data_IF_827379392021
#
_entry.id   IF_827379392021
#
_cell.length_a   1.000
_cell.length_b   1.000
_cell.length_c   1.000
_cell.angle_alpha   90.00
_cell.angle_beta   90.00
_cell.angle_gamma   90.00
#
_symmetry.space_group_name_H-M   'P 1'
#
loop_
_entity.id
_entity.type
_entity.pdbx_description
1 polymer ?
#
# COMPACT_ATOMS: atom_id res chain seq x y z
N UNK A 1 -13.45 -9.32 3.57
CA UNK A 1 -12.15 -9.25 4.18
C UNK A 1 -11.85 -10.79 5.58
N UNK A 2 -12.85 -10.23 6.75
CA UNK A 2 -12.53 -11.38 7.46
C UNK A 2 -12.82 -12.70 7.68
N UNK A 3 -13.35 -13.22 6.47
CA UNK A 3 -13.75 -14.33 5.70
C UNK A 3 -12.39 -14.97 5.10
N UNK A 4 -11.63 -14.32 4.26
CA UNK A 4 -10.42 -14.38 3.92
C UNK A 4 -9.29 -14.75 5.27
N UNK A 5 -9.37 -14.76 6.19
CA UNK A 5 -7.87 -14.36 7.28
C UNK A 5 -8.42 -16.21 7.58
N UNK A 6 -10.10 -17.24 7.56
CA UNK A 6 -9.86 -18.12 7.65
C UNK A 6 -9.58 -19.82 6.48
N UNK A 7 -9.29 -18.74 4.94
CA UNK A 7 -8.73 -19.12 4.15
C UNK A 7 -7.31 -19.30 4.23
N UNK A 8 -6.73 -18.08 4.61
CA UNK A 8 -5.08 -17.44 4.91
C UNK A 8 -4.78 -18.18 6.58
N UNK A 9 -5.62 -19.29 7.48
CA UNK A 9 -5.45 -20.28 8.27
C UNK A 9 -5.16 -21.32 7.69
N UNK A 10 -5.88 -21.60 6.91
CA UNK A 10 -5.92 -23.22 6.56
C UNK A 10 -5.22 -23.50 5.92
N UNK A 11 -4.60 -22.18 4.70
CA UNK A 11 -3.20 -22.21 3.89
C UNK A 11 -1.95 -22.57 4.66
N UNK A 12 -2.18 -21.84 5.71
CA UNK A 12 -0.46 -21.43 6.74
C UNK A 12 -0.41 -22.68 7.82
N UNK A 13 -1.59 -23.56 8.09
CA UNK A 13 -1.90 -24.20 8.58
C UNK A 13 -1.47 -25.65 8.21
N UNK A 14 -0.79 -25.62 6.88
CA UNK A 14 -0.32 -26.86 5.72
C UNK A 14 1.28 -27.28 6.60
N UNK A 15 1.95 -28.37 6.49
CA UNK A 15 3.03 -28.31 6.92
C UNK A 15 4.09 -27.67 6.07
N UNK A 16 3.79 -27.92 4.81
CA UNK A 16 4.67 -27.72 3.37
C UNK A 16 4.95 -26.01 3.59
N UNK A 17 6.12 -26.04 2.95
CA UNK A 17 6.81 -24.52 3.01
C UNK A 17 6.70 -24.46 1.72
N UNK A 18 6.18 -23.60 0.79
CA UNK A 18 6.24 -23.02 -0.06
C UNK A 18 6.23 -21.60 -0.38
N UNK A 19 7.44 -20.89 -0.95
CA UNK A 19 7.38 -19.28 -0.95
C UNK A 19 6.22 -18.65 -1.26
N UNK A 20 5.06 -19.31 -2.25
CA UNK A 20 3.63 -18.83 -2.25
C UNK A 20 3.03 -18.47 -0.69
N UNK A 21 3.36 -19.06 0.58
CA UNK A 21 2.57 -19.13 1.94
C UNK A 21 3.22 -17.27 2.32
N UNK A 22 4.34 -17.42 1.95
CA UNK A 22 5.17 -15.75 2.32
C UNK A 22 4.64 -14.86 1.86
N UNK A 23 4.49 -14.91 0.64
CA UNK A 23 3.50 -13.94 -0.43
C UNK A 23 1.83 -13.43 0.01
N UNK A 24 1.36 -14.63 0.41
CA UNK A 24 0.32 -14.95 0.80
C UNK A 24 0.00 -14.18 2.20
N UNK A 25 1.08 -14.02 3.21
CA UNK A 25 1.07 -13.65 4.38
C UNK A 25 1.14 -12.02 4.27
N UNK A 26 2.33 -11.43 3.18
CA UNK A 26 2.98 -10.15 2.80
C UNK A 26 1.40 -9.84 2.67
N UNK A 27 0.59 -10.13 1.59
CA UNK A 27 -0.47 -9.77 0.52
C UNK A 27 -1.57 -9.38 1.76
N UNK A 28 -1.91 -10.51 2.99
CA UNK A 28 -2.74 -10.12 3.67
C UNK A 28 -2.75 -8.90 4.52
N UNK A 29 -1.61 -8.90 4.99
CA UNK A 29 -1.03 -7.66 5.89
C UNK A 29 -0.98 -6.41 4.79
N UNK A 30 -0.84 -6.21 3.66
CA UNK A 30 -0.82 -5.40 2.75
C UNK A 30 -2.47 -4.90 2.60
N UNK A 31 -3.33 -5.84 2.66
CA UNK A 31 -4.98 -5.71 2.30
C UNK A 31 -5.41 -4.69 3.84
N UNK A 32 -4.72 -5.25 5.13
CA UNK A 32 -5.08 -4.76 5.84
C UNK A 32 -5.10 -3.41 6.35
N UNK A 33 -3.70 -3.19 5.88
CA UNK A 33 -3.06 -1.60 6.07
C UNK A 33 -3.69 -1.18 4.78
N UNK A 34 -4.06 -1.31 3.24
CA UNK A 34 -4.72 -0.53 2.78
C UNK A 34 -6.42 -0.16 2.99
N UNK A 35 -7.18 -1.08 3.82
CA UNK A 35 -8.50 -0.65 4.53
C UNK A 35 -7.96 -0.20 5.89
N UNK A 36 -7.28 0.23 6.89
CA UNK A 36 -6.73 1.22 7.12
C UNK A 36 -6.62 2.46 6.34
N UNK A 37 -5.68 2.55 5.11
CA UNK A 37 -6.11 3.84 4.48
C UNK A 37 -7.25 4.14 4.16
N UNK A 38 -8.65 3.47 3.49
CA UNK A 38 -9.41 3.76 3.15
C UNK A 38 -10.38 3.88 3.92
N UNK A 39 -10.05 3.63 5.58
CA UNK A 39 -10.74 4.23 7.04
C UNK A 39 -10.39 5.12 6.94
N UNK A 40 -9.11 5.86 6.86
CA UNK A 40 -8.56 7.69 7.16
C UNK A 40 -9.63 7.98 5.91
N UNK A 41 -9.51 7.80 4.96
CA UNK A 41 -10.05 8.74 4.06
C UNK A 41 -11.59 8.48 4.02
N UNK A 42 -12.25 7.28 4.28
CA UNK A 42 -13.57 7.76 4.64
C UNK A 42 -13.95 7.97 6.20
N UNK A 43 -13.12 8.58 6.75
CA UNK A 43 -13.57 9.40 8.24
C UNK A 43 -13.91 10.70 7.37
N UNK A 44 -13.30 11.34 6.56
CA UNK A 44 -13.93 12.51 6.05
C UNK A 44 -14.78 12.78 5.34
N UNK A 45 -15.26 11.66 4.45
CA UNK A 45 -16.30 11.85 3.52
C UNK A 45 -17.37 11.66 4.10
N UNK A 46 -18.18 10.65 5.22
CA UNK A 46 -18.90 10.62 6.38
C UNK A 46 -19.22 10.53 7.26
N UNK A 47 -20.32 11.13 8.12
CA UNK A 47 -20.40 11.10 8.99
C UNK A 47 -20.69 9.94 9.96
N UNK A 48 -21.27 9.15 9.37
CA UNK A 48 -21.04 7.62 9.96
C UNK A 48 -20.26 6.79 10.39
N UNK A 49 -19.07 6.94 9.10
CA UNK A 49 -18.00 6.69 9.36
C UNK A 49 -17.12 7.58 10.45
N UNK A 50 -17.39 8.37 11.01
CA UNK A 50 -16.85 8.77 12.13
C UNK A 50 -17.16 8.45 13.26
N UNK A 51 -18.31 8.33 13.62
CA UNK A 51 -19.02 7.84 14.21
C UNK A 51 -18.40 6.03 15.13
N UNK A 52 -18.90 5.64 13.80
CA UNK A 52 -18.16 4.04 13.72
C UNK A 52 -16.77 3.71 13.88
N UNK A 53 -15.92 5.05 13.54
CA UNK A 53 -14.39 5.06 13.69
C UNK A 53 -13.65 4.16 14.71
N UNK A 54 -14.06 4.17 15.95
CA UNK A 54 -13.61 3.40 16.75
C UNK A 54 -13.50 2.29 17.32
N UNK A 55 -15.15 1.64 16.25
CA UNK A 55 -14.87 0.20 16.52
C UNK A 55 -14.47 -0.41 14.71
N UNK A 56 -14.13 0.43 13.91
CA UNK A 56 -13.66 0.10 13.01
C UNK A 56 -12.22 -0.15 12.94
N UNK A 57 -11.92 0.36 14.41
CA UNK A 57 -10.15 0.53 14.13
C UNK A 57 -9.63 -0.09 15.26
N UNK A 58 -10.88 -0.97 16.50
CA UNK A 58 -10.67 -2.12 16.84
C UNK A 58 -10.99 -3.15 16.14
N UNK A 59 -12.02 -3.65 14.97
CA UNK A 59 -11.82 -4.31 14.40
C UNK A 59 -10.79 -5.00 13.16
N UNK A 60 -10.01 -3.73 12.75
CA UNK A 60 -8.68 -3.73 12.23
C UNK A 60 -7.47 -4.39 12.96
N UNK A 61 -7.24 -3.68 13.94
CA UNK A 61 -6.59 -4.02 15.02
C UNK A 61 -7.14 -5.88 15.27
N UNK A 62 -7.69 -6.04 15.93
CA UNK A 62 -8.01 -7.26 16.06
C UNK A 62 -7.55 -8.64 14.16
N UNK A 63 -8.23 -8.13 13.35
CA UNK A 63 -7.05 -8.44 12.31
C UNK A 63 -5.91 -8.81 11.92
N UNK A 64 -5.30 -7.51 12.73
CA UNK A 64 -3.66 -7.82 12.57
C UNK A 64 -3.38 -9.06 13.48
N UNK A 65 -3.87 -8.84 14.88
CA UNK A 65 -4.10 -9.76 15.95
C UNK A 65 -4.48 -10.85 15.47
N UNK A 66 -5.18 -11.36 14.61
CA UNK A 66 -5.50 -12.70 14.18
C UNK A 66 -4.24 -12.94 13.33
N UNK A 67 -3.89 -12.16 12.21
CA UNK A 67 -3.02 -12.85 11.62
C UNK A 67 -1.56 -12.89 12.27
N UNK A 68 -1.10 -12.06 13.15
CA UNK A 68 -0.20 -13.00 14.23
C UNK A 68 -0.42 -13.79 14.70
N UNK A 69 -1.36 -14.47 15.37
CA UNK A 69 -1.42 -15.26 16.02
C UNK A 69 -1.87 -16.86 15.21
N UNK A 70 -2.27 -16.32 13.76
CA UNK A 70 -2.55 -17.60 12.68
C UNK A 70 -1.10 -18.03 12.52
N UNK A 71 0.05 -16.99 12.54
CA UNK A 71 1.41 -16.93 11.99
C UNK A 71 2.17 -17.85 13.14
N UNK A 72 2.01 -17.08 14.50
CA UNK A 72 2.62 -18.02 15.78
C UNK A 72 2.01 -19.59 15.53
N UNK A 73 0.49 -19.84 15.49
CA UNK A 73 0.13 -21.22 15.62
C UNK A 73 0.53 -22.34 14.68
N UNK A 74 1.42 -21.28 13.40
CA UNK A 74 1.90 -21.86 11.94
C UNK A 74 3.23 -22.66 12.53
N UNK A 75 4.41 -21.38 13.40
CA UNK A 75 5.28 -22.13 13.99
C UNK A 75 5.31 -23.11 15.14
N UNK A 76 4.14 -22.76 15.96
CA UNK A 76 4.06 -23.79 16.76
C UNK A 76 4.06 -25.59 16.01
N UNK A 77 3.20 -25.39 15.48
CA UNK A 77 2.92 -27.03 14.70
C UNK A 77 4.16 -27.66 13.97
N UNK A 78 4.90 -26.32 13.31
CA UNK A 78 6.03 -26.59 12.65
C UNK A 78 7.27 -27.12 13.68
N UNK A 79 7.29 -26.66 14.59
CA UNK A 79 8.34 -27.07 15.59
C UNK A 79 7.51 -27.96 16.84
N UNK A 80 6.82 -28.97 16.57
CA UNK A 80 5.96 -29.69 17.66
C UNK A 80 6.42 -31.03 16.52
N UNK A 81 7.03 -32.01 17.18
CA UNK A 81 7.20 -33.36 15.90
C UNK A 81 6.52 -34.22 17.17
N UNK A 82 5.87 -34.26 18.31
CA UNK A 82 5.07 -35.21 18.53
C UNK A 82 3.68 -34.64 19.00
N UNK A 83 2.96 -34.16 17.51
CA UNK A 83 1.52 -33.53 17.83
C UNK A 83 0.95 -34.61 17.42
N UNK A 84 -0.58 -34.56 18.35
CA UNK A 84 -1.08 -35.65 18.36
C UNK A 84 -2.03 -35.76 16.85
N UNK A 85 -2.34 -37.16 17.10
CA UNK A 85 -2.82 -37.47 15.25
C UNK A 85 -4.08 -36.86 14.58
N UNK A 86 -5.00 -36.74 15.98
CA UNK A 86 -5.97 -35.73 15.88
C UNK A 86 -6.51 -34.12 15.00
N UNK A 87 -5.01 -33.47 16.02
CA UNK A 87 -4.94 -31.99 15.22
C UNK A 87 -5.00 -31.85 14.15
N UNK A 88 -4.97 -32.07 13.16
CA UNK A 88 -5.18 -31.76 11.82
C UNK A 88 -7.00 -31.93 11.75
N UNK A 89 -7.54 -33.20 11.88
CA UNK A 89 -9.06 -33.08 11.94
C UNK A 89 -9.73 -31.93 12.74
N UNK A 90 -8.88 -31.73 13.66
CA UNK A 90 -10.03 -31.01 14.96
C UNK A 90 -9.90 -29.77 14.00
N UNK A 91 -8.53 -29.28 13.53
CA UNK A 91 -8.22 -27.80 12.76
C UNK A 91 -9.57 -27.36 11.76
N UNK A 92 -9.38 -28.54 11.13
CA UNK A 92 -10.32 -28.83 9.27
C UNK A 92 -11.83 -28.31 9.87
N UNK A 93 -12.06 -29.03 11.08
CA UNK A 93 -13.31 -28.95 11.67
C UNK A 93 -13.68 -27.97 12.57
N UNK A 94 -12.96 -26.90 12.91
CA UNK A 94 -12.68 -25.86 13.89
C UNK A 94 -12.95 -24.50 12.42
N UNK A 95 -12.12 -25.05 11.88
CA UNK A 95 -12.27 -23.60 10.36
C UNK A 95 -13.40 -23.59 9.73
N UNK A 96 -14.07 -24.75 9.33
CA UNK A 96 -15.31 -25.07 8.92
C UNK A 96 -16.69 -24.67 9.80
N UNK A 97 -16.35 -24.47 10.73
CA UNK A 97 -17.70 -24.45 12.24
C UNK A 97 -17.45 -22.40 12.29
N UNK A 98 -15.82 -22.12 12.07
CA UNK A 98 -15.77 -20.82 12.25
C UNK A 98 -16.22 -20.14 10.78
N UNK A 99 -16.16 -20.79 9.79
CA UNK A 99 -16.44 -20.08 8.68
C UNK A 99 -18.15 -20.09 8.89
N UNK A 100 -18.95 -20.97 9.59
CA UNK A 100 -20.51 -20.60 9.36
C UNK A 100 -20.93 -19.44 9.96
N UNK A 101 -21.87 -18.57 9.67
CA UNK A 101 -22.80 -17.72 10.32
C UNK A 101 -22.91 -18.48 11.08
N UNK A 102 -23.72 -17.63 12.57
CA UNK A 102 -24.29 -18.34 13.87
C UNK A 102 -23.35 -19.54 14.24
N UNK A 103 -21.72 -19.18 14.35
CA UNK A 103 -20.87 -20.41 14.71
C UNK A 103 -20.98 -19.41 15.87
N UNK A 104 -20.89 -20.71 17.20
CA UNK A 104 -21.41 -20.64 18.66
C UNK A 104 -19.98 -21.10 19.55
N UNK A 105 -19.58 -20.27 20.33
CA UNK A 105 -18.91 -20.26 21.83
C UNK A 105 -18.60 -22.29 22.03
N UNK A 106 -19.92 -22.73 21.92
CA UNK A 106 -20.14 -23.55 22.57
C UNK A 106 -19.22 -25.27 21.98
N UNK A 107 -20.33 -24.53 20.33
CA UNK A 107 -19.58 -25.77 19.04
C UNK A 107 -18.03 -25.85 18.98
N UNK A 108 -17.88 -24.68 18.76
CA UNK A 108 -16.06 -24.57 18.49
C UNK A 108 -15.32 -25.11 20.36
N UNK A 109 -16.47 -24.99 21.28
CA UNK A 109 -15.37 -25.76 22.38
C UNK A 109 -15.59 -27.29 22.20
N UNK A 110 -16.51 -27.89 22.08
CA UNK A 110 -16.93 -28.94 21.92
C UNK A 110 -16.36 -30.00 20.79
N UNK A 111 -15.58 -28.83 19.73
CA UNK A 111 -14.75 -29.12 18.78
C UNK A 111 -13.44 -29.18 19.49
N UNK A 112 -12.82 -28.33 20.23
CA UNK A 112 -11.79 -28.13 20.59
C UNK A 112 -11.41 -29.37 21.67
N UNK A 113 -12.38 -29.72 22.07
CA UNK A 113 -12.49 -30.83 23.65
C UNK A 113 -11.44 -31.66 23.40
N UNK A 114 -11.75 -32.89 22.24
CA UNK A 114 -10.87 -33.56 21.64
C UNK A 114 -9.43 -33.20 22.35
N UNK A 115 -9.08 -32.32 21.74
CA UNK A 115 -7.35 -31.34 22.00
C UNK A 115 -6.86 -30.84 23.03
N UNK A 116 -7.71 -30.98 24.08
CA UNK A 116 -7.23 -30.48 25.67
C UNK A 116 -6.61 -31.46 26.11
N UNK A 117 -5.51 -30.28 26.52
CA UNK A 117 -4.27 -31.43 27.11
C UNK A 117 -4.63 -31.76 28.25
N UNK A 118 -4.30 -33.01 28.92
CA UNK A 118 -4.30 -33.71 30.32
C UNK A 118 -3.22 -32.98 31.10
N UNK A 119 -3.49 -33.40 32.31
CA UNK A 119 -2.87 -32.78 33.72
C UNK A 119 -1.03 -32.81 33.33
N UNK A 120 -0.70 -34.36 32.56
CA UNK A 120 0.79 -34.20 32.02
C UNK A 120 1.01 -34.57 30.58
N UNK A 121 0.53 -33.22 30.36
CA UNK A 121 0.56 -32.98 28.98
C UNK A 121 1.85 -31.68 28.71
N UNK A 122 3.06 -31.84 27.70
CA UNK A 122 3.77 -31.21 27.52
C UNK A 122 3.18 -29.29 27.23
N UNK A 123 4.18 -28.96 28.07
CA UNK A 123 4.05 -26.95 27.84
C UNK A 123 3.56 -26.82 26.11
N UNK A 124 4.30 -27.39 25.20
CA UNK A 124 3.70 -27.23 23.71
C UNK A 124 2.31 -27.16 23.67
N UNK A 125 1.89 -28.54 24.12
CA UNK A 125 0.50 -28.81 23.70
C UNK A 125 -0.11 -27.71 23.98
N UNK A 126 -0.08 -27.16 25.24
CA UNK A 126 -0.90 -26.47 26.27
C UNK A 126 -0.78 -24.88 25.73
N UNK A 127 0.15 -24.43 25.25
CA UNK A 127 0.42 -23.41 24.82
C UNK A 127 -0.41 -23.33 23.32
N UNK A 128 0.25 -24.16 22.62
CA UNK A 128 -1.03 -24.88 21.50
C UNK A 128 -2.23 -24.31 21.69
N UNK A 129 -2.72 -24.93 22.86
CA UNK A 129 -4.34 -25.22 22.85
C UNK A 129 -4.41 -23.93 23.52
N UNK A 130 -4.08 -23.41 24.25
CA UNK A 130 -4.07 -22.38 24.63
C UNK A 130 -4.23 -20.68 23.46
N UNK A 131 -3.66 -20.73 22.84
CA UNK A 131 -3.11 -20.20 21.44
C UNK A 131 -4.38 -20.31 20.25
N UNK A 132 -4.97 -21.68 20.32
CA UNK A 132 -6.01 -21.91 19.37
C UNK A 132 -7.25 -21.35 19.77
N UNK A 133 -7.85 -21.55 21.19
CA UNK A 133 -8.81 -21.31 21.79
C UNK A 133 -8.70 -19.46 21.98
N UNK A 134 -7.80 -19.32 22.45
CA UNK A 134 -7.74 -17.32 21.92
C UNK A 134 -8.04 -16.98 20.39
N UNK A 135 -7.31 -17.80 19.49
CA UNK A 135 -8.05 -17.46 18.04
C UNK A 135 -9.21 -17.81 17.91
N UNK A 136 -9.78 -18.48 18.59
CA UNK A 136 -11.39 -19.08 18.36
C UNK A 136 -12.23 -17.69 18.95
N UNK A 137 -11.57 -17.43 20.02
CA UNK A 137 -12.49 -16.45 20.72
C UNK A 137 -12.29 -15.01 20.31
N UNK A 138 -10.91 -14.71 19.68
CA UNK A 138 -11.37 -13.37 18.47
C UNK A 138 -12.05 -13.41 17.50
N UNK A 139 -12.12 -14.39 16.82
CA UNK A 139 -12.61 -14.79 15.61
C UNK A 139 -13.87 -14.92 16.18
N UNK A 140 -14.81 -15.09 16.65
CA UNK A 140 -15.90 -15.22 16.99
C UNK A 140 -16.39 -13.69 17.60
N UNK A 141 -15.52 -12.92 18.29
CA UNK A 141 -15.88 -11.92 18.64
C UNK A 141 -15.85 -10.44 17.50
N UNK A 142 -14.94 -10.56 16.96
CA UNK A 142 -14.70 -10.15 15.77
C UNK A 142 -16.27 -10.60 14.50
N UNK A 143 -16.41 -11.68 14.44
CA UNK A 143 -17.58 -11.34 13.51
C UNK A 143 -19.03 -11.48 14.08
N UNK A 144 -19.00 -11.08 15.81
CA UNK A 144 -20.49 -10.62 16.33
C UNK A 144 -19.94 -9.11 16.04
N UNK A 145 -19.00 -8.25 16.05
CA UNK A 145 -18.93 -6.77 15.88
C UNK A 145 -19.39 -6.87 14.43
N UNK A 146 -18.57 -7.61 13.41
CA UNK A 146 -19.30 -7.06 12.23
C UNK A 146 -20.53 -7.40 11.77
N UNK A 147 -21.35 -8.35 12.15
CA UNK A 147 -22.86 -8.18 11.90
C UNK A 147 -23.71 -7.60 12.72
N UNK A 148 -23.47 -6.99 13.99
CA UNK A 148 -23.81 -5.82 14.66
C UNK A 148 -23.57 -4.22 13.55
N UNK A 149 -22.23 -4.44 12.91
CA UNK A 149 -22.29 -2.94 11.98
C UNK A 149 -22.97 -3.24 10.76
N UNK A 150 -23.03 -4.39 10.19
CA UNK A 150 -23.87 -4.75 9.11
C UNK A 150 -25.30 -4.86 9.65
N UNK A 151 -25.70 -4.68 10.35
CA UNK A 151 -27.74 -4.41 11.36
C UNK A 151 -27.26 -3.50 12.27
N UNK A 152 -26.85 -2.37 11.75
CA UNK A 152 -26.65 -0.80 12.40
C UNK A 152 -27.76 -0.32 11.82
N UNK A 153 -28.82 0.24 12.75
CA UNK A 153 -28.94 1.82 12.55
C UNK A 153 -28.38 2.49 12.24
N UNK A 154 -28.34 3.79 11.51
CA UNK A 154 -27.67 5.15 11.54
C UNK A 154 -27.56 5.79 12.95
N UNK A 155 -28.33 5.44 14.22
CA UNK A 155 -28.48 6.03 15.28
C UNK A 155 -27.52 5.48 16.57
N UNK A 156 -26.86 3.87 15.91
CA UNK A 156 -26.56 2.82 16.72
C UNK A 156 -25.20 3.49 17.30
N UNK A 157 -24.86 3.47 18.61
CA UNK A 157 -23.14 3.41 19.27
C UNK A 157 -22.94 2.32 19.77
N UNK A 158 -21.73 1.60 19.93
CA UNK A 158 -21.04 0.84 19.87
C UNK A 158 -19.67 1.49 21.14
N UNK A 159 -19.87 0.54 22.17
CA UNK A 159 -18.68 0.90 23.47
C UNK A 159 -17.96 -0.70 23.09
N UNK A 160 -17.01 -0.33 21.95
CA UNK A 160 -16.01 -1.29 21.89
C UNK A 160 -14.63 -0.65 23.07
N UNK A 161 -13.68 -2.33 23.65
CA UNK A 161 -12.77 -1.40 24.19
C UNK A 161 -11.48 -1.23 23.17
N UNK A 162 -11.07 -0.27 24.30
CA UNK A 162 -9.97 1.09 23.66
C UNK A 162 -8.89 0.35 22.92
N UNK A 163 -8.48 0.21 21.02
CA UNK A 163 -7.84 0.45 20.74
C UNK A 163 -6.58 1.39 20.59
N UNK A 164 -5.46 0.87 20.46
CA UNK A 164 -4.29 1.82 20.29
C UNK A 164 -4.45 2.24 18.74
N UNK A 165 -3.96 4.03 18.63
CA UNK A 165 -4.29 3.74 16.71
C UNK A 165 -3.34 2.92 16.05
N UNK A 166 -3.56 2.50 15.12
CA UNK A 166 -2.47 1.72 14.35
C UNK A 166 -1.11 2.14 13.88
N UNK A 167 -1.53 3.74 13.59
CA UNK A 167 -0.38 4.49 12.99
C UNK A 167 0.29 5.60 14.69
N UNK A 168 0.90 4.52 15.09
CA UNK A 168 1.64 4.58 16.18
C UNK A 168 2.55 5.70 16.43
N UNK A 169 3.23 6.11 15.19
CA UNK A 169 4.29 7.43 15.41
C UNK A 169 3.80 8.45 13.72
N UNK A 170 2.83 9.09 13.37
CA UNK A 170 3.09 10.19 12.42
C UNK A 170 4.33 10.88 12.28
N UNK A 171 5.32 10.17 11.64
CA UNK A 171 7.03 10.87 12.38
C UNK A 171 7.21 12.38 11.55
N UNK A 172 6.48 13.07 12.00
CA UNK A 172 6.34 14.43 12.46
C UNK A 172 7.91 15.15 12.36
N UNK A 173 8.57 14.61 12.65
CA UNK A 173 10.38 14.51 12.72
C UNK A 173 10.92 14.44 11.27
N UNK A 174 10.52 13.28 10.62
CA UNK A 174 10.54 12.72 8.92
C UNK A 174 10.10 13.87 8.25
N UNK A 175 8.86 14.11 8.39
CA UNK A 175 8.14 14.63 7.41
C UNK A 175 8.58 16.44 7.37
N UNK A 176 9.20 16.98 8.74
CA UNK A 176 9.66 18.38 8.87
C UNK A 176 11.20 18.69 8.14
N UNK A 177 11.98 16.95 8.89
CA UNK A 177 13.16 16.76 7.93
C UNK A 177 12.99 17.23 6.43
N UNK A 178 12.26 16.16 5.49
CA UNK A 178 12.19 16.12 4.92
C UNK A 178 11.26 17.71 4.22
N UNK A 179 10.44 18.15 4.69
CA UNK A 179 10.44 19.63 4.29
C UNK A 179 11.35 21.15 4.20
N UNK A 180 12.24 20.71 5.19
CA UNK A 180 13.58 21.35 5.58
C UNK A 180 14.52 21.62 4.44
N UNK A 181 14.79 19.79 4.09
CA UNK A 181 15.36 19.49 2.70
C UNK A 181 15.27 20.26 1.46
N UNK A 182 13.75 19.64 1.49
CA UNK A 182 13.14 20.50 0.00
C UNK A 182 13.47 21.84 0.01
N UNK A 183 12.94 22.80 1.39
CA UNK A 183 13.01 24.00 1.07
C UNK A 183 14.53 24.78 0.90
N UNK A 184 15.72 24.26 1.67
CA UNK A 184 17.15 24.57 1.70
C UNK A 184 17.90 23.87 -0.11
N UNK A 185 16.96 22.68 -0.86
CA UNK A 185 17.32 22.88 -2.28
C UNK A 185 16.90 23.73 -2.98
N UNK A 186 15.25 24.35 -2.86
CA UNK A 186 14.80 25.24 -3.57
C UNK A 186 15.70 26.29 -3.77
N UNK A 187 16.03 26.70 -2.05
CA UNK A 187 16.76 28.39 -2.18
C UNK A 187 18.34 28.14 -2.68
N UNK A 188 18.47 27.02 -2.28
CA UNK A 188 19.96 27.24 -3.42
C UNK A 188 19.92 27.29 -4.67
N UNK A 189 18.65 26.32 -5.24
CA UNK A 189 18.62 26.65 -6.90
C UNK A 189 18.37 27.74 -7.23
N UNK A 190 17.42 28.09 -6.40
CA UNK A 190 17.23 29.92 -6.81
C UNK A 190 18.34 30.83 -6.47
N UNK A 191 18.85 30.81 -5.45
CA UNK A 191 20.44 31.49 -5.09
C UNK A 191 21.06 31.56 -6.25
N UNK A 192 21.49 30.27 -6.58
CA UNK A 192 22.37 30.55 -7.75
C UNK A 192 22.08 30.76 -8.93
N UNK A 193 20.45 30.52 -9.26
CA UNK A 193 20.12 31.12 -10.34
C UNK A 193 20.33 32.28 -10.51
N UNK A 194 19.89 33.35 -9.47
CA UNK A 194 20.04 34.39 -9.34
C UNK A 194 21.51 34.64 -9.70
N UNK A 195 22.30 34.13 -8.49
CA UNK A 195 23.88 34.55 -9.06
C UNK A 195 24.65 34.81 -10.57
N UNK A 196 24.07 33.68 -10.78
CA UNK A 196 25.10 33.12 -12.40
C UNK A 196 24.39 33.83 -13.68
N UNK A 197 22.58 34.56 -13.25
CA UNK A 197 21.62 34.91 -14.43
C UNK A 197 21.49 34.20 -15.45
N UNK A 198 21.42 33.06 -15.19
CA UNK A 198 21.02 31.53 -16.09
C UNK A 198 19.64 32.00 -16.64
N UNK A 199 19.68 31.98 -17.88
CA UNK A 199 18.53 32.44 -18.88
C UNK A 199 17.29 31.58 -18.42
N UNK A 200 17.69 30.45 -18.08
CA UNK A 200 16.88 28.92 -17.93
C UNK A 200 16.74 28.99 -16.54
N UNK A 201 16.67 30.11 -15.52
CA UNK A 201 16.44 29.34 -13.71
C UNK A 201 15.30 29.40 -13.71
N UNK A 202 14.26 29.60 -13.92
CA UNK A 202 13.07 29.66 -14.17
C UNK A 202 12.56 28.57 -14.41
N UNK A 203 12.99 27.46 -15.57
CA UNK A 203 12.77 26.10 -15.98
C UNK A 203 13.32 25.69 -15.04
N UNK A 204 14.61 25.73 -14.62
CA UNK A 204 15.59 24.88 -13.61
C UNK A 204 14.64 25.05 -12.42
N UNK A 205 14.11 25.81 -12.04
CA UNK A 205 13.43 25.99 -10.46
C UNK A 205 12.06 25.06 -10.38
N UNK A 206 11.32 25.13 -11.70
CA UNK A 206 10.25 24.70 -11.67
C UNK A 206 10.80 22.66 -11.58
N UNK A 207 11.40 22.71 -12.41
CA UNK A 207 11.86 20.92 -12.49
C UNK A 207 12.39 20.30 -11.07
N UNK A 208 13.14 21.57 -10.50
CA UNK A 208 14.05 20.91 -9.23
C UNK A 208 12.21 20.92 -8.05
N UNK A 209 11.53 22.32 -8.02
CA UNK A 209 10.23 21.42 -7.10
C UNK A 209 9.63 20.74 -7.56
N UNK A 210 9.08 20.48 -8.90
CA UNK A 210 8.58 19.04 -9.03
C UNK A 210 9.48 17.77 -8.96
N UNK A 211 11.16 17.54 -9.11
CA UNK A 211 11.52 16.51 -8.48
C UNK A 211 11.08 16.67 -6.67
N UNK A 212 11.81 17.57 -5.90
CA UNK A 212 11.56 17.76 -4.43
C UNK A 212 10.14 17.35 -4.27
N UNK A 213 8.82 17.53 -4.83
CA UNK A 213 7.85 17.13 -4.47
C UNK A 213 7.87 15.23 -4.66
N UNK A 214 8.10 14.92 -5.93
CA UNK A 214 8.15 13.36 -6.00
C UNK A 214 8.81 12.07 -5.31
N UNK A 215 9.95 12.99 -5.18
CA UNK A 215 10.93 12.38 -4.51
C UNK A 215 10.76 12.67 -2.61
N UNK A 216 10.42 13.62 -2.00
CA UNK A 216 10.79 13.72 -0.69
C UNK A 216 9.74 12.71 0.08
N UNK A 217 9.37 11.99 -0.32
CA UNK A 217 8.69 10.77 0.33
C UNK A 217 8.92 9.40 0.08
N UNK A 218 9.69 8.71 -1.10
CA UNK A 218 10.47 7.82 -1.39
C UNK A 218 11.36 7.57 -0.51
N UNK A 219 11.39 6.35 0.61
CA UNK A 219 12.87 5.61 1.28
C UNK A 219 13.71 5.19 0.69
N UNK A 220 14.20 5.22 -0.80
CA UNK A 220 14.95 4.69 -1.39
C UNK A 220 15.56 5.94 -2.76
N UNK A 221 16.33 7.04 -1.88
CA UNK A 221 16.59 8.07 -2.74
C UNK A 221 17.51 7.84 -4.00
N UNK A 222 18.55 6.30 -3.77
CA UNK A 222 19.26 5.97 -5.12
C UNK A 222 18.81 5.58 -6.34
N UNK A 223 17.35 4.58 -6.14
CA UNK A 223 16.88 4.22 -6.79
C UNK A 223 15.72 5.41 -7.72
N UNK A 224 15.31 6.11 -6.73
CA UNK A 224 14.62 7.70 -7.68
C UNK A 224 15.39 8.38 -8.60
N UNK A 225 16.58 8.50 -8.21
CA UNK A 225 17.55 9.61 -8.85
C UNK A 225 18.13 8.64 -9.93
N UNK A 226 18.28 7.10 -10.02
CA UNK A 226 18.61 6.35 -11.58
C UNK A 226 17.44 6.87 -12.38
N UNK A 227 15.98 6.58 -11.59
CA UNK A 227 15.05 6.60 -13.07
C UNK A 227 15.10 8.02 -13.59
N UNK A 228 15.31 8.86 -12.49
CA UNK A 228 15.14 10.30 -13.00
C UNK A 228 16.42 10.42 -14.03
N UNK A 229 17.23 10.35 -14.09
CA UNK A 229 18.74 10.46 -14.89
C UNK A 229 18.46 9.57 -16.52
N UNK A 230 17.67 8.67 -16.37
CA UNK A 230 16.87 7.85 -17.10
C UNK A 230 15.94 8.56 -18.07
N UNK A 231 15.10 9.00 -17.02
CA UNK A 231 13.89 10.11 -17.98
C UNK A 231 14.25 11.42 -18.38
N UNK A 232 15.28 11.56 -18.15
CA UNK A 232 16.03 12.98 -18.29
C UNK A 232 16.72 13.18 -19.70
N UNK A 233 17.75 12.00 -19.43
CA UNK A 233 18.29 11.72 -20.84
C UNK A 233 17.31 11.04 -22.01
N UNK A 234 15.86 9.91 -21.77
CA UNK A 234 15.20 9.42 -22.86
C UNK A 234 14.28 11.01 -23.38
N UNK A 235 14.09 11.94 -22.26
CA UNK A 235 13.15 12.85 -22.67
C UNK A 235 13.80 14.06 -23.95
N UNK A 236 15.19 14.32 -23.34
CA UNK A 236 16.30 14.92 -24.35
C UNK A 236 16.28 14.73 -25.41
N UNK A 237 16.38 13.12 -26.05
CA UNK A 237 16.52 12.49 -27.34
C UNK A 237 15.05 12.50 -27.81
N UNK A 238 14.78 12.12 -27.24
CA UNK A 238 12.74 12.53 -27.23
C UNK A 238 12.09 14.17 -27.95
N UNK A 239 12.74 15.32 -26.95
CA UNK A 239 12.24 16.26 -27.35
C UNK A 239 12.73 16.92 -28.15
N UNK A 240 14.44 16.67 -28.57
CA UNK A 240 14.80 17.18 -29.96
C UNK A 240 14.15 16.42 -31.12
N UNK A 241 13.97 15.24 -31.54
CA UNK A 241 13.33 14.41 -32.26
C UNK A 241 11.80 15.33 -32.68
N UNK A 242 10.70 15.31 -31.51
CA UNK A 242 9.84 16.60 -31.77
C UNK A 242 10.02 17.42 -32.25
N UNK A 243 11.03 18.47 -31.53
CA UNK A 243 11.13 19.97 -31.50
C UNK A 243 11.64 20.58 -33.14
N UNK A 244 12.86 19.45 -33.38
CA UNK A 244 13.39 19.34 -35.08
C UNK A 244 12.97 18.25 -36.05
N UNK A 245 12.25 17.46 -35.52
CA UNK A 245 11.56 16.50 -36.41
C UNK A 245 10.23 16.80 -36.68
N UNK A 246 9.13 16.83 -35.96
CA UNK A 246 7.63 16.98 -35.67
C UNK A 246 7.37 18.91 -35.97
N UNK A 247 8.01 19.46 -35.02
CA UNK A 247 7.25 20.70 -34.88
C UNK A 247 7.94 21.77 -36.05
N UNK A 248 8.73 21.53 -37.07
CA UNK A 248 9.00 21.88 -38.09
C UNK A 248 8.14 21.83 -39.23
N UNK A 249 7.37 20.88 -38.81
CA UNK A 249 6.50 20.79 -40.21
C UNK A 249 4.93 20.70 -39.74
N UNK A 250 4.71 21.43 -38.69
CA UNK A 250 3.51 21.71 -37.61
C UNK A 250 3.57 23.15 -37.72
N UNK A 251 2.11 23.36 -38.14
CA UNK A 251 2.05 24.97 -38.12
C UNK A 251 1.29 25.36 -37.11
N UNK A 252 0.37 24.66 -36.77
CA UNK A 252 -0.96 24.84 -36.29
C UNK A 252 -1.24 23.96 -35.06
N UNK A 253 -1.93 24.81 -34.07
CA UNK A 253 -2.08 23.78 -32.82
C UNK A 253 -2.77 22.51 -32.89
N UNK A 254 -4.14 22.44 -33.88
CA UNK A 254 -4.57 21.72 -33.98
C UNK A 254 -3.61 20.30 -34.69
N UNK A 255 -2.77 20.33 -35.00
CA UNK A 255 -2.08 19.54 -35.94
C UNK A 255 -1.35 19.17 -34.82
N UNK A 256 -0.86 19.34 -34.11
CA UNK A 256 0.16 19.28 -32.55
C UNK A 256 -0.45 18.93 -32.07
N UNK A 257 -2.01 18.96 -31.55
CA UNK A 257 -2.89 17.73 -30.70
C UNK A 257 -3.17 16.74 -31.10
N UNK A 258 -3.70 16.59 -32.37
CA UNK A 258 -3.85 15.23 -33.33
C UNK A 258 -2.77 14.62 -33.14
N UNK A 259 -0.81 14.63 -32.78
CA UNK A 259 -0.19 14.35 -32.14
C UNK A 259 0.21 13.73 -30.66
N UNK A 260 -0.10 15.23 -29.79
CA UNK A 260 0.05 14.82 -28.61
C UNK A 260 -0.92 14.15 -28.02
N UNK A 261 -2.39 14.35 -28.59
CA UNK A 261 -3.75 12.94 -27.94
C UNK A 261 -3.00 11.73 -28.24
N UNK A 262 -2.94 10.94 -28.80
CA UNK A 262 -2.49 9.59 -29.19
C UNK A 262 -1.41 9.14 -28.49
N UNK A 263 -0.19 9.88 -28.61
CA UNK A 263 0.96 9.77 -28.24
C UNK A 263 1.03 9.82 -26.08
N UNK A 264 0.14 10.90 -25.66
CA UNK A 264 -0.17 10.60 -24.10
C UNK A 264 -1.29 9.59 -24.02
N UNK A 265 -2.21 8.95 -24.67
CA UNK A 265 -3.00 8.30 -24.11
C UNK A 265 -2.48 7.07 -24.29
N UNK A 266 -1.69 6.48 -25.54
CA UNK A 266 -0.68 5.21 -25.53
C UNK A 266 0.51 5.23 -24.39
N UNK A 267 1.32 6.42 -24.00
CA UNK A 267 2.04 6.34 -22.73
C UNK A 267 1.17 5.88 -21.33
N UNK A 268 -0.11 6.79 -21.25
CA UNK A 268 -1.42 6.53 -19.95
C UNK A 268 -1.16 4.56 -20.26
N UNK A 269 -1.65 4.39 -21.37
CA UNK A 269 -2.21 2.81 -21.25
C UNK A 269 -1.00 1.63 -21.28
N UNK A 270 0.34 2.38 -21.19
CA UNK A 270 1.38 1.70 -21.53
C UNK A 270 1.82 1.72 -19.67
N UNK A 271 1.74 2.79 -19.11
CA UNK A 271 1.94 2.77 -17.84
C UNK A 271 0.74 2.19 -16.63
N UNK A 272 -0.72 1.76 -17.18
CA UNK A 272 -1.02 0.66 -16.78
C UNK A 272 -0.85 -0.48 -17.17
N UNK A 273 -0.37 -0.97 -18.25
CA UNK A 273 0.00 -2.52 -18.83
C UNK A 273 0.78 -2.78 -18.29
N UNK A 274 2.42 -2.08 -17.70
CA UNK A 274 3.20 -2.21 -17.32
C UNK A 274 3.77 -1.61 -15.87
N UNK A 275 2.91 -2.25 -14.26
CA UNK A 275 3.15 -1.66 -12.94
C UNK A 275 4.53 -1.61 -12.75
N UNK A 276 5.38 -2.66 -13.38
CA UNK A 276 6.98 -2.66 -13.07
C UNK A 276 7.82 -1.15 -13.32
N UNK A 277 7.31 -0.61 -14.61
CA UNK A 277 7.79 0.84 -15.35
C UNK A 277 6.61 2.00 -14.80
N UNK A 278 5.78 1.86 -14.30
CA UNK A 278 4.43 2.53 -14.35
C UNK A 278 5.04 4.00 -13.70
N UNK A 279 6.02 4.33 -12.73
CA UNK A 279 7.18 5.39 -12.47
C UNK A 279 7.72 6.00 -13.40
N UNK A 280 8.53 5.09 -14.58
CA UNK A 280 9.31 5.98 -15.73
C UNK A 280 8.02 6.39 -16.63
N UNK A 281 6.84 5.84 -16.97
CA UNK A 281 5.83 6.49 -17.92
C UNK A 281 5.24 7.58 -17.45
N UNK A 282 4.88 7.30 -15.85
CA UNK A 282 4.61 8.83 -15.27
C UNK A 282 5.15 10.33 -15.76
N UNK A 283 6.47 10.10 -15.37
CA UNK A 283 7.79 10.57 -15.19
C UNK A 283 8.24 11.58 -16.33
N UNK A 284 7.75 10.56 -17.79
CA UNK A 284 7.89 11.19 -18.75
C UNK A 284 6.66 11.78 -19.00
N UNK A 285 5.40 11.10 -18.59
CA UNK A 285 4.39 12.14 -19.07
C UNK A 285 4.31 13.71 -18.33
N UNK A 286 4.72 13.51 -17.30
CA UNK A 286 4.83 14.51 -16.67
C UNK A 286 5.98 16.00 -16.86
N UNK A 287 6.95 15.33 -17.23
CA UNK A 287 8.36 16.21 -17.60
C UNK A 287 8.35 16.96 -19.31
N UNK A 288 7.94 15.53 -19.86
CA UNK A 288 7.39 15.71 -21.34
C UNK A 288 7.24 17.46 -21.97
N UNK A 289 6.27 17.89 -21.54
CA UNK A 289 5.19 18.90 -21.64
C UNK A 289 6.60 20.53 -21.63
N UNK A 290 7.61 20.00 -20.52
CA UNK A 290 8.26 20.84 -19.91
C UNK A 290 9.24 21.30 -21.20
N UNK A 291 10.36 19.79 -21.27
CA UNK A 291 11.36 19.29 -22.50
C UNK A 291 10.65 20.35 -23.65
N UNK A 292 9.64 20.11 -24.23
CA UNK A 292 9.25 19.88 -25.93
C UNK A 292 9.32 21.58 -26.34
N UNK A 293 9.36 22.81 -24.55
CA UNK A 293 8.72 23.75 -24.78
C UNK A 293 8.40 24.72 -25.93
N UNK A 294 6.96 24.50 -26.20
CA UNK A 294 6.60 25.07 -27.00
C UNK A 294 6.39 26.40 -27.15
N UNK A 295 6.81 27.05 -28.31
CA UNK A 295 6.84 28.45 -28.07
C UNK A 295 6.13 28.97 -29.14
N UNK A 296 5.39 29.99 -28.96
CA UNK A 296 4.66 30.63 -30.14
C UNK A 296 4.82 32.72 -30.21
N UNK A 297 5.76 32.73 -31.38
CA UNK A 297 5.56 32.01 -32.48
C UNK A 297 6.70 31.00 -32.45
N UNK A 298 7.22 30.49 -33.40
CA UNK A 298 7.73 28.80 -33.33
C UNK A 298 9.21 29.07 -33.76
N UNK A 299 10.28 29.29 -32.71
CA UNK A 299 11.64 29.51 -32.35
C UNK A 299 12.53 28.10 -32.99
N UNK A 300 13.17 28.02 -33.49
CA UNK A 300 14.12 26.79 -34.16
C UNK A 300 15.65 27.12 -33.83
N UNK A 301 16.19 27.26 -32.81
CA UNK A 301 17.63 27.76 -33.27
C UNK A 301 18.10 26.54 -32.15
N UNK A 302 19.16 25.95 -33.08
CA UNK A 302 19.91 24.34 -32.78
C UNK A 302 20.53 24.82 -31.38
N UNK A 303 21.62 26.11 -31.63
CA UNK A 303 22.50 26.43 -30.56
C UNK A 303 21.77 27.01 -29.44
N UNK A 304 20.58 27.13 -29.18
CA UNK A 304 19.88 27.15 -27.46
C UNK A 304 19.41 26.19 -26.94
N UNK A 305 19.39 24.67 -27.88
CA UNK A 305 18.98 23.83 -27.64
C UNK A 305 20.13 22.78 -26.76
N UNK A 306 21.23 22.76 -27.11
CA UNK A 306 22.73 22.42 -26.45
C UNK A 306 23.28 23.64 -25.38
N UNK A 307 22.62 25.04 -25.11
CA UNK A 307 22.91 25.43 -23.86
C UNK A 307 21.89 25.35 -22.53
#
# INVERSE_FOLDING_TARGET
MHARLLEHASLLWVPETTDAIRTAHESVIGQILTMNLLRIQAFWSHYRFRRQNPLLNYLLHQQLRMTSVISSLRRMLLNWPDAPANTRQVLESLLAELATPHADSYHVARILAPLAPRQDADYRHIAFWARLRYFCRIYLESSRWIRRVENASAIAEFNVPAAPPLARHTDQAEALLNGVRTFCALVAIGAWGISTQWTSCAAALTLASICCVLYSVSASPFRSLTLLMQTLVLLSLFSFVVKFGLMVQVTDLWQFLLFLFPLLTTMQLLKLQWPKYAGLWGQLIVFMGSFIAVTNPPVYDYAAFFQ
#
